data_IF_089635114708
#
_entry.id   IF_089635114708
#
_cell.length_a   1.000
_cell.length_b   1.000
_cell.length_c   1.000
_cell.angle_alpha   90.00
_cell.angle_beta   90.00
_cell.angle_gamma   90.00
#
_symmetry.space_group_name_H-M   'P 1'
#
loop_
_entity.id
_entity.type
_entity.pdbx_description
1 polymer ?
#
# COMPACT_ATOMS: atom_id res chain seq x y z
N UNK A 1 22.51 37.55 27.72
CA UNK A 1 21.43 36.99 27.46
C UNK A 1 21.79 36.58 26.18
N UNK A 2 22.34 34.97 25.22
CA UNK A 2 22.03 35.14 24.23
C UNK A 2 20.90 34.89 23.64
N UNK A 3 20.43 35.90 22.60
CA UNK A 3 19.31 35.58 21.99
C UNK A 3 19.83 33.96 20.69
N UNK A 4 18.98 32.75 21.24
CA UNK A 4 19.19 31.76 19.99
C UNK A 4 17.68 32.25 18.76
N UNK A 5 18.74 31.98 17.65
CA UNK A 5 17.53 32.03 16.64
C UNK A 5 17.00 30.89 16.56
N UNK A 6 15.86 30.79 16.68
CA UNK A 6 15.76 29.44 15.93
C UNK A 6 15.11 29.70 14.64
N UNK A 7 15.83 28.76 14.09
CA UNK A 7 16.04 28.55 12.56
C UNK A 7 14.89 27.39 12.02
N UNK A 8 13.45 28.16 11.68
CA UNK A 8 12.63 27.55 11.06
C UNK A 8 13.13 27.15 9.85
N UNK A 9 13.71 26.25 9.46
CA UNK A 9 13.90 25.38 8.45
C UNK A 9 12.52 25.01 7.09
N UNK A 10 12.51 25.98 6.44
CA UNK A 10 11.21 25.84 5.72
C UNK A 10 11.29 23.83 5.31
N UNK A 11 10.16 23.69 6.09
CA UNK A 11 9.58 21.93 5.67
C UNK A 11 9.84 22.07 3.93
N UNK A 12 10.66 21.72 3.18
CA UNK A 12 10.93 21.28 1.64
C UNK A 12 9.61 20.49 1.48
N UNK A 13 8.45 21.28 0.86
CA UNK A 13 7.21 20.29 0.70
C UNK A 13 8.08 19.65 -0.36
N UNK A 14 8.35 18.27 -0.31
CA UNK A 14 8.69 17.26 -1.40
C UNK A 14 7.59 17.43 -2.54
N UNK A 15 7.86 18.12 -3.46
CA UNK A 15 7.29 18.11 -4.65
C UNK A 15 6.91 16.69 -5.19
N UNK A 16 5.65 16.40 -4.40
CA UNK A 16 4.56 15.02 -4.88
C UNK A 16 4.28 14.79 -6.32
N UNK A 17 5.09 13.94 -6.86
CA UNK A 17 5.12 14.03 -8.60
C UNK A 17 4.25 12.77 -8.74
N UNK A 18 3.02 11.95 -8.53
CA UNK A 18 2.14 11.20 -7.94
C UNK A 18 0.75 11.99 -8.41
N UNK A 19 -0.08 11.95 -9.58
CA UNK A 19 -1.45 12.19 -9.94
C UNK A 19 -1.86 10.92 -9.81
N UNK A 20 -3.25 10.65 -9.05
CA UNK A 20 -4.10 9.55 -8.86
C UNK A 20 -5.13 9.74 -10.28
N UNK A 21 -5.16 8.82 -11.25
CA UNK A 21 -5.32 9.02 -12.68
C UNK A 21 -7.07 7.61 -12.24
N UNK A 22 -6.87 6.83 -11.79
CA UNK A 22 -8.11 6.04 -11.43
C UNK A 22 -8.12 4.98 -10.13
N UNK A 23 -8.75 4.78 -10.13
CA UNK A 23 -9.35 3.76 -8.90
C UNK A 23 -10.18 2.99 -9.02
N UNK A 24 -9.91 1.90 -9.19
CA UNK A 24 -10.88 0.36 -9.25
C UNK A 24 -11.39 -0.21 -7.80
N UNK A 25 -12.39 -0.89 -7.58
CA UNK A 25 -12.66 -2.19 -6.26
C UNK A 25 -12.82 -3.39 -6.82
N UNK A 26 -11.86 -4.01 -7.32
CA UNK A 26 -11.68 -5.15 -7.61
C UNK A 26 -12.38 -5.89 -7.08
N UNK A 27 -12.89 -7.41 -7.85
CA UNK A 27 -13.68 -8.52 -7.32
C UNK A 27 -13.42 -8.92 -5.94
N UNK A 28 -11.32 -9.00 -6.38
CA UNK A 28 -10.60 -9.49 -5.51
C UNK A 28 -10.54 -8.64 -4.37
N UNK A 29 -10.29 -8.92 -3.11
CA UNK A 29 -9.92 -7.61 -1.83
C UNK A 29 -8.69 -7.50 -1.19
N UNK A 30 -7.39 -8.40 -1.59
CA UNK A 30 -6.50 -8.71 -1.01
C UNK A 30 -5.78 -8.93 -2.08
N UNK A 31 -5.38 -7.90 -2.80
CA UNK A 31 -4.41 -7.59 -4.39
C UNK A 31 -3.06 -8.10 -3.73
N UNK A 32 -2.06 -9.23 -4.18
CA UNK A 32 -0.94 -9.81 -3.36
C UNK A 32 0.64 -8.82 -4.18
N UNK A 33 0.15 -9.11 -5.54
CA UNK A 33 1.34 -8.81 -6.32
C UNK A 33 0.58 -8.36 -8.37
N UNK A 34 1.57 -7.26 -8.66
CA UNK A 34 1.23 -6.94 -9.80
C UNK A 34 2.55 -7.24 -10.73
N UNK A 35 2.02 -8.38 -11.79
CA UNK A 35 3.02 -8.18 -13.03
C UNK A 35 2.16 -7.69 -14.22
N UNK A 36 2.98 -7.47 -15.34
CA UNK A 36 2.99 -6.69 -16.56
C UNK A 36 3.48 -7.52 -17.58
N UNK A 37 2.12 -8.07 -18.57
CA UNK A 37 3.15 -8.10 -19.58
C UNK A 37 2.49 -8.00 -20.73
N UNK A 38 3.05 -7.32 -21.73
CA UNK A 38 2.27 -6.04 -22.61
C UNK A 38 1.60 -5.41 -22.27
N UNK A 39 0.27 -5.49 -23.06
CA UNK A 39 -0.95 -4.84 -22.57
C UNK A 39 -1.93 -5.44 -21.19
N UNK A 40 -1.69 -6.45 -20.61
CA UNK A 40 -2.13 -7.24 -19.75
C UNK A 40 -1.28 -7.17 -18.26
N UNK A 41 -2.33 -6.87 -17.07
CA UNK A 41 -2.00 -6.54 -16.22
C UNK A 41 -2.46 -8.34 -14.94
N UNK A 42 -1.54 -8.53 -14.34
CA UNK A 42 -2.23 -10.15 -13.60
C UNK A 42 -1.62 -10.08 -12.40
N UNK A 43 -2.77 -9.38 -11.16
CA UNK A 43 -3.07 -9.44 -9.71
C UNK A 43 -3.82 -10.82 -9.61
N UNK A 44 -3.03 -11.42 -8.83
CA UNK A 44 -3.25 -12.81 -7.78
C UNK A 44 -3.95 -11.78 -6.61
N UNK A 45 -4.93 -12.72 -6.28
CA UNK A 45 -6.11 -12.18 -4.91
C UNK A 45 -5.84 -13.53 -3.96
N UNK A 46 -5.71 -13.07 -2.64
CA UNK A 46 -5.40 -13.94 -1.72
C UNK A 46 -6.20 -15.19 -1.20
N UNK A 47 -7.84 -14.53 -1.62
CA UNK A 47 -8.80 -15.08 -1.63
C UNK A 47 -10.03 -15.32 -2.73
N UNK A 48 -10.02 -14.59 -3.74
CA UNK A 48 -10.83 -14.86 -4.50
C UNK A 48 -10.68 -14.90 -6.38
N UNK A 49 -9.30 -15.77 -6.12
CA UNK A 49 -8.49 -15.96 -7.81
C UNK A 49 -7.90 -14.87 -7.92
N UNK A 50 -7.92 -14.57 -9.62
CA UNK A 50 -6.48 -14.00 -10.26
C UNK A 50 -7.49 -13.12 -11.16
N UNK A 51 -7.31 -11.89 -10.80
CA UNK A 51 -7.72 -10.69 -12.00
C UNK A 51 -7.01 -10.46 -13.23
N UNK A 52 -7.37 -10.20 -14.22
CA UNK A 52 -6.47 -9.48 -15.58
C UNK A 52 -7.43 -8.72 -15.83
N UNK A 53 -6.43 -7.68 -16.02
CA UNK A 53 -6.82 -6.40 -16.79
C UNK A 53 -5.95 -5.96 -17.83
N UNK A 54 -6.80 -5.50 -19.09
CA UNK A 54 -6.43 -4.76 -20.37
C UNK A 54 -5.63 -3.57 -19.67
N UNK A 55 -5.03 -3.45 -19.81
CA UNK A 55 -3.92 -1.73 -19.82
C UNK A 55 -3.46 -0.99 -21.20
N UNK A 56 -3.73 -1.48 -22.28
CA UNK A 56 -4.04 -0.70 -23.45
C UNK A 56 -4.02 0.91 -23.36
N UNK A 57 -4.87 1.46 -22.64
CA UNK A 57 -5.07 2.57 -21.99
C UNK A 57 -3.87 2.42 -20.40
N UNK A 58 -2.94 3.11 -20.53
CA UNK A 58 -2.66 2.84 -18.97
C UNK A 58 -2.79 3.53 -17.88
N UNK A 59 -4.09 4.40 -18.37
CA UNK A 59 -4.33 5.13 -17.15
C UNK A 59 -5.29 4.64 -16.72
N UNK A 60 -6.10 3.68 -17.53
CA UNK A 60 -7.72 3.57 -17.39
C UNK A 60 -7.78 1.41 -16.75
N UNK A 61 -7.22 1.14 -16.35
CA UNK A 61 -7.16 -0.16 -16.35
C UNK A 61 -8.45 -1.21 -16.33
N UNK A 62 -8.63 -1.78 -17.21
CA UNK A 62 -10.34 -2.56 -17.76
C UNK A 62 -10.27 -3.87 -16.82
N UNK A 63 -10.81 -4.42 -15.84
CA UNK A 63 -10.81 -5.65 -16.01
C UNK A 63 -11.64 -6.52 -16.76
N UNK A 64 -10.94 -7.55 -17.13
CA UNK A 64 -10.95 -8.01 -18.57
C UNK A 64 -11.27 -9.88 -18.19
N UNK A 65 -10.87 -10.33 -17.16
CA UNK A 65 -11.39 -11.50 -16.69
C UNK A 65 -10.85 -11.89 -15.10
N UNK A 66 -11.46 -12.54 -14.22
CA UNK A 66 -11.67 -13.41 -12.56
C UNK A 66 -11.34 -14.88 -13.30
N UNK A 67 -10.32 -15.15 -12.53
CA UNK A 67 -10.39 -16.78 -12.89
C UNK A 67 -10.33 -17.16 -11.43
N UNK A 68 -11.22 -18.03 -11.18
CA UNK A 68 -11.58 -18.70 -9.41
C UNK A 68 -11.00 -19.79 -9.45
N UNK A 69 -9.74 -20.47 -8.89
CA UNK A 69 -9.36 -22.03 -8.88
C UNK A 69 -10.29 -22.33 -7.88
N UNK A 70 -11.02 -23.67 -7.90
CA UNK A 70 -11.73 -23.76 -6.26
C UNK A 70 -10.73 -25.12 -5.57
N UNK A 71 -10.72 -24.59 -4.51
CA UNK A 71 -9.55 -25.19 -3.32
C UNK A 71 -11.30 -26.58 -3.04
N UNK A 72 -10.66 -27.34 -2.80
CA UNK A 72 -11.04 -28.99 -2.10
C UNK A 72 -12.39 -28.49 -1.90
N UNK A 73 -13.26 -28.08 -0.82
CA UNK A 73 -14.83 -28.32 -0.68
C UNK A 73 -15.57 -26.74 -1.40
N UNK A 74 -15.42 -26.39 -2.33
CA UNK A 74 -15.36 -25.41 -3.23
C UNK A 74 -16.13 -23.76 -2.48
N UNK A 75 -15.48 -23.49 -1.70
CA UNK A 75 -15.94 -22.20 -0.72
C UNK A 75 -14.63 -21.17 -0.83
N UNK A 76 -13.52 -21.33 -1.60
CA UNK A 76 -12.91 -20.82 -1.77
C UNK A 76 -11.90 -20.81 -3.12
N UNK A 77 -11.28 -19.81 -3.43
CA UNK A 77 -10.55 -20.15 -4.70
C UNK A 77 -9.25 -20.28 -4.21
N UNK A 78 -8.17 -20.59 -5.02
CA UNK A 78 -6.59 -20.93 -4.57
C UNK A 78 -5.89 -19.58 -4.31
N UNK A 79 -5.35 -19.41 -2.92
CA UNK A 79 -5.00 -17.93 -3.39
C UNK A 79 -3.74 -18.05 -3.93
N UNK A 80 -3.23 -16.75 -4.21
CA UNK A 80 -2.12 -16.61 -5.07
C UNK A 80 -1.54 -15.15 -4.33
N UNK A 81 -0.22 -14.96 -3.77
CA UNK A 81 0.72 -14.26 -3.35
C UNK A 81 1.65 -13.57 -3.86
N UNK A 82 2.50 -14.28 -5.03
CA UNK A 82 3.03 -13.56 -6.71
C UNK A 82 2.52 -14.14 -7.30
N UNK A 83 3.10 -13.47 -8.37
CA UNK A 83 2.66 -14.19 -9.82
C UNK A 83 4.33 -13.84 -11.40
N UNK A 84 4.76 -14.41 -11.61
CA UNK A 84 5.71 -14.46 -12.78
C UNK A 84 4.93 -15.17 -13.89
N UNK A 85 5.43 -14.34 -15.14
CA UNK A 85 4.80 -14.68 -16.68
C UNK A 85 5.59 -14.30 -17.78
N UNK A 86 5.37 -15.78 -18.67
CA UNK A 86 5.49 -15.50 -20.50
C UNK A 86 4.75 -14.75 -20.76
N UNK A 87 4.77 -14.29 -22.05
CA UNK A 87 3.85 -13.69 -22.90
C UNK A 87 2.43 -14.56 -22.70
N UNK A 88 2.08 -15.47 -22.71
CA UNK A 88 0.60 -16.12 -22.35
C UNK A 88 0.61 -17.04 -21.48
N UNK A 89 1.47 -17.68 -20.74
CA UNK A 89 1.06 -18.28 -19.33
C UNK A 89 2.23 -17.75 -18.28
N UNK A 90 0.81 -17.57 -16.77
CA UNK A 90 1.56 -17.21 -15.36
C UNK A 90 1.53 -18.28 -14.58
N UNK A 91 2.45 -18.03 -13.74
CA UNK A 91 2.70 -18.82 -13.10
C UNK A 91 2.31 -18.09 -11.58
N UNK A 92 1.85 -18.68 -10.68
CA UNK A 92 0.91 -18.08 -9.36
C UNK A 92 1.86 -19.00 -8.35
N UNK A 93 2.44 -18.38 -7.14
CA UNK A 93 2.67 -18.79 -6.22
C UNK A 93 2.02 -19.02 -4.91
N UNK A 94 1.73 -19.93 -3.83
CA UNK A 94 0.31 -19.88 -2.89
C UNK A 94 1.48 -20.64 -1.68
N UNK A 95 0.50 -20.14 -0.27
CA UNK A 95 1.17 -20.71 0.95
C UNK A 95 0.50 -21.67 1.26
N UNK A 96 -0.32 -22.05 0.30
CA UNK A 96 -0.93 -23.77 0.35
C UNK A 96 -0.39 -24.83 0.66
N UNK A 97 -0.58 -25.37 1.42
CA UNK A 97 -0.13 -26.74 2.02
C UNK A 97 -0.12 -28.14 0.81
N UNK A 98 -1.14 -27.50 0.14
CA UNK A 98 -1.66 -29.05 -1.02
C UNK A 98 -1.72 -28.66 -2.56
N UNK A 99 -1.42 -27.25 -2.85
CA UNK A 99 -1.20 -27.24 -4.38
C UNK A 99 0.00 -25.91 -4.54
N UNK A 100 0.41 -25.59 -3.68
CA UNK A 100 1.63 -24.48 -3.95
C UNK A 100 1.94 -23.73 -4.96
N UNK A 101 1.17 -24.51 -6.14
CA UNK A 101 1.26 -23.25 -7.20
C UNK A 101 -0.11 -23.59 -8.31
N UNK A 102 -0.21 -22.36 -9.26
CA UNK A 102 -0.89 -22.69 -10.29
C UNK A 102 -0.39 -22.47 -11.48
N UNK A 103 -0.34 -22.55 -12.27
CA UNK A 103 -0.09 -22.79 -14.29
C UNK A 103 -1.32 -22.04 -14.77
N UNK A 104 -1.13 -20.94 -15.34
CA UNK A 104 -2.38 -19.82 -16.11
C UNK A 104 -2.19 -19.99 -17.52
N UNK A 105 -2.82 -20.53 -18.28
CA UNK A 105 -2.82 -20.10 -19.91
C UNK A 105 -3.66 -18.87 -19.46
N UNK A 106 -3.01 -17.99 -20.43
CA UNK A 106 -3.52 -16.88 -20.99
C UNK A 106 -3.45 -15.87 -21.94
N UNK A 107 -3.05 -16.81 -22.98
CA UNK A 107 -3.33 -16.56 -24.63
C UNK A 107 -4.30 -16.71 -25.19
N UNK A 108 -5.54 -16.91 -24.56
CA UNK A 108 -6.80 -15.24 -24.38
C UNK A 108 -7.09 -14.67 -23.39
N UNK A 109 -6.68 -13.69 -22.93
CA UNK A 109 -6.92 -12.93 -21.80
C UNK A 109 -8.51 -12.65 -21.50
N UNK A 110 -8.73 -12.90 -22.54
CA UNK A 110 -10.85 -12.63 -21.80
C UNK A 110 -11.07 -13.61 -20.95
N UNK A 111 -10.37 -15.33 -21.39
CA UNK A 111 -10.68 -16.44 -20.87
C UNK A 111 -9.60 -16.98 -20.62
N UNK A 112 -9.06 -16.88 -19.45
CA UNK A 112 -7.76 -17.60 -19.18
C UNK A 112 -8.26 -18.88 -18.13
N UNK A 113 -7.26 -20.06 -18.76
CA UNK A 113 -7.37 -21.18 -17.87
C UNK A 113 -6.34 -21.83 -17.20
N UNK A 114 -6.89 -22.08 -15.95
CA UNK A 114 -5.85 -23.04 -15.08
C UNK A 114 -5.34 -24.26 -15.58
N UNK A 115 -4.21 -24.76 -15.73
CA UNK A 115 -3.99 -26.10 -16.24
C UNK A 115 -3.33 -27.12 -15.80
N UNK A 116 -2.74 -26.75 -14.87
CA UNK A 116 -2.09 -27.26 -13.43
C UNK A 116 -1.35 -26.48 -12.26
N UNK A 117 -0.34 -27.24 -11.96
CA UNK A 117 0.54 -26.88 -10.80
C UNK A 117 1.51 -27.00 -10.82
N UNK A 118 2.82 -26.24 -10.56
CA UNK A 118 4.51 -26.88 -10.54
C UNK A 118 4.46 -28.32 -9.90
N UNK A 119 5.31 -28.92 -10.77
CA UNK A 119 5.84 -30.44 -10.26
C UNK A 119 6.50 -30.17 -8.94
N UNK A 120 6.88 -31.02 -7.95
CA UNK A 120 7.26 -31.51 -6.79
C UNK A 120 7.74 -33.03 -6.90
N UNK A 121 7.59 -33.53 -8.03
CA UNK A 121 8.47 -35.07 -8.27
C UNK A 121 9.92 -34.75 -8.11
N UNK A 122 10.38 -35.65 -7.91
CA UNK A 122 11.97 -35.88 -7.29
C UNK A 122 12.44 -34.62 -6.03
N UNK A 123 11.32 -34.06 -5.37
CA UNK A 123 12.11 -33.49 -4.59
C UNK A 123 11.77 -34.15 -2.97
N UNK A 124 12.26 -33.62 -1.84
CA UNK A 124 12.34 -34.52 -0.48
C UNK A 124 11.08 -33.77 0.58
N UNK A 125 10.51 -32.82 -0.44
CA UNK A 125 9.33 -31.63 0.07
C UNK A 125 8.32 -32.09 0.85
N UNK A 126 8.38 -31.95 1.76
CA UNK A 126 6.71 -32.37 2.40
C UNK A 126 5.59 -31.76 2.87
N UNK A 127 6.00 -30.14 2.97
CA UNK A 127 5.19 -28.87 2.59
C UNK A 127 5.86 -27.92 2.25
N UNK A 128 5.73 -27.80 1.04
CA UNK A 128 5.91 -26.67 0.46
C UNK A 128 5.09 -25.40 0.64
N UNK A 129 5.93 -24.13 1.00
CA UNK A 129 5.65 -22.63 0.82
C UNK A 129 6.18 -22.29 -0.21
N UNK A 130 5.62 -21.99 -1.12
CA UNK A 130 5.83 -20.90 -2.20
C UNK A 130 5.89 -19.56 -1.68
N UNK A 131 6.69 -19.12 -2.14
CA UNK A 131 6.94 -17.49 -2.44
C UNK A 131 7.27 -16.97 -3.88
N UNK A 132 8.33 -15.63 -3.76
CA UNK A 132 8.48 -14.56 -4.93
C UNK A 132 8.94 -16.16 -5.64
N UNK A 133 8.88 -15.68 -6.97
CA UNK A 133 9.57 -16.02 -8.25
C UNK A 133 9.85 -14.76 -9.54
N UNK A 134 10.75 -15.84 -10.35
CA UNK A 134 10.96 -15.04 -11.47
C UNK A 134 11.71 -15.72 -12.62
N UNK A 135 11.01 -15.12 -13.68
CA UNK A 135 12.07 -15.45 -14.84
C UNK A 135 12.47 -15.06 -15.78
N UNK A 136 13.74 -15.84 -16.37
CA UNK A 136 14.91 -15.27 -17.34
C UNK A 136 14.81 -16.28 -18.62
N UNK A 137 14.38 -15.78 -19.57
CA UNK A 137 14.50 -16.38 -20.53
C UNK A 137 13.86 -18.03 -20.68
N UNK A 138 14.08 -19.34 -20.46
CA UNK A 138 13.42 -20.42 -20.10
C UNK A 138 13.59 -21.33 -18.98
N UNK A 139 13.76 -20.08 -18.27
CA UNK A 139 14.26 -20.37 -16.94
C UNK A 139 13.08 -19.84 -15.42
N UNK A 140 12.36 -20.72 -14.66
CA UNK A 140 11.64 -20.18 -13.75
C UNK A 140 12.40 -20.55 -12.55
N UNK A 141 12.63 -19.74 -11.50
CA UNK A 141 13.31 -19.85 -9.94
C UNK A 141 11.92 -19.41 -9.55
N UNK A 142 11.92 -20.36 -7.92
CA UNK A 142 10.66 -20.25 -6.75
C UNK A 142 11.11 -20.46 -5.72
N UNK A 143 11.07 -19.17 -5.21
CA UNK A 143 11.87 -19.23 -3.38
C UNK A 143 10.26 -19.99 -2.81
N UNK A 144 10.90 -20.70 -1.81
CA UNK A 144 10.26 -21.56 -1.07
C UNK A 144 11.11 -21.99 0.86
N UNK A 145 10.91 -20.73 1.23
CA UNK A 145 11.28 -20.57 2.46
C UNK A 145 12.35 -21.66 2.83
N UNK A 146 12.52 -22.34 3.44
CA UNK A 146 13.20 -23.45 4.30
C UNK A 146 13.73 -24.47 3.07
N UNK A 147 12.78 -24.55 2.46
CA UNK A 147 13.34 -25.59 1.45
C UNK A 147 14.29 -24.83 0.35
N UNK A 148 14.65 -23.68 0.33
CA UNK A 148 15.31 -23.03 -0.60
C UNK A 148 15.01 -22.00 -1.62
N UNK A 149 15.39 -22.48 -3.26
CA UNK A 149 14.73 -22.02 -4.12
C UNK A 149 14.72 -23.73 -5.31
N UNK A 150 13.98 -23.31 -6.35
CA UNK A 150 13.74 -24.35 -7.26
C UNK A 150 13.72 -23.76 -8.40
N UNK A 151 13.90 -24.60 -9.16
CA UNK A 151 14.02 -24.55 -10.90
C UNK A 151 13.36 -24.97 -11.71
N UNK A 152 13.02 -24.64 -12.67
CA UNK A 152 12.24 -25.10 -13.77
C UNK A 152 12.57 -24.84 -14.89
N UNK A 153 12.96 -25.34 -15.81
CA UNK A 153 12.49 -25.33 -17.68
C UNK A 153 11.34 -25.33 -18.27
N UNK A 154 11.18 -23.97 -18.45
CA UNK A 154 9.84 -23.53 -19.16
C UNK A 154 10.21 -23.44 -20.58
N UNK A 155 10.90 -24.09 -21.43
CA UNK A 155 10.69 -24.33 -23.10
C UNK A 155 9.48 -24.67 -23.57
N UNK A 156 8.68 -25.60 -22.70
CA UNK A 156 7.23 -25.35 -23.05
C UNK A 156 6.78 -25.00 -21.69
N UNK A 157 6.26 -23.62 -21.90
CA UNK A 157 5.65 -23.04 -20.42
C UNK A 157 4.08 -23.75 -19.98
N UNK A 158 3.84 -24.25 -20.90
CA UNK A 158 2.71 -25.59 -20.39
C UNK A 158 3.37 -26.61 -19.46
N UNK A 159 4.01 -27.33 -19.40
CA UNK A 159 4.72 -28.47 -19.23
C UNK A 159 6.06 -28.15 -18.59
N UNK A 160 6.44 -27.14 -17.36
CA UNK A 160 7.80 -27.11 -16.29
C UNK A 160 7.80 -28.63 -16.25
N UNK A 161 9.50 -28.41 -16.41
CA UNK A 161 10.42 -29.52 -15.95
C UNK A 161 10.91 -28.59 -15.17
N UNK A 162 11.21 -29.65 -13.61
CA UNK A 162 11.61 -29.73 -12.54
C UNK A 162 13.65 -29.82 -12.96
N UNK A 163 14.33 -28.68 -13.13
CA UNK A 163 15.49 -28.71 -12.95
C UNK A 163 16.53 -29.11 -11.57
N UNK A 164 16.41 -28.33 -10.48
CA UNK A 164 17.38 -28.26 -9.74
C UNK A 164 16.75 -27.90 -8.11
N UNK A 165 16.97 -27.70 -6.90
CA UNK A 165 16.98 -27.11 -5.95
C UNK A 165 18.40 -26.89 -5.53
N UNK A 166 18.24 -25.51 -5.04
CA UNK A 166 19.05 -24.62 -4.29
C UNK A 166 18.81 -24.53 -2.80
N UNK A 167 19.46 -25.09 -1.56
CA UNK A 167 18.71 -25.32 -0.40
C UNK A 167 19.32 -23.74 0.36
N UNK A 168 18.39 -22.69 0.67
CA UNK A 168 18.69 -21.79 1.66
C UNK A 168 18.39 -21.75 3.32
N UNK A 169 18.71 -20.68 4.15
CA UNK A 169 18.07 -20.59 5.31
C UNK A 169 16.55 -20.35 5.36
N UNK A 170 16.06 -19.33 4.60
CA UNK A 170 14.78 -18.37 4.25
C UNK A 170 14.56 -17.78 2.91
N UNK A 171 14.67 -18.31 1.47
CA UNK A 171 14.12 -18.06 0.28
C UNK A 171 12.82 -17.43 0.62
N UNK A 172 12.24 -15.98 0.58
CA UNK A 172 11.62 -15.15 0.54
C UNK A 172 11.03 -14.56 -0.96
N UNK A 173 12.29 -14.54 -1.74
CA UNK A 173 12.66 -14.03 -3.55
C UNK A 173 13.40 -14.09 -3.89
N UNK A 174 13.67 -14.21 -5.00
CA UNK A 174 14.71 -14.55 -6.18
C UNK A 174 14.47 -13.88 -7.20
N UNK A 175 15.62 -13.46 -8.09
CA UNK A 175 15.61 -12.47 -9.27
C UNK A 175 16.89 -13.22 -10.28
N UNK A 176 16.63 -13.47 -11.15
CA UNK A 176 17.96 -13.46 -12.01
C UNK A 176 18.65 -12.32 -12.24
N UNK A 177 20.33 -12.20 -12.20
CA UNK A 177 20.89 -10.91 -12.60
C UNK A 177 21.09 -11.26 -14.12
N UNK A 178 21.23 -12.68 -14.55
CA UNK A 178 21.63 -12.97 -15.94
C UNK A 178 21.05 -14.68 -16.26
N UNK A 179 21.84 -14.85 -17.12
CA UNK A 179 20.75 -16.70 -17.40
C UNK A 179 22.47 -17.44 -16.68
N UNK A 180 23.47 -17.06 -16.10
CA UNK A 180 24.22 -17.77 -15.14
C UNK A 180 24.27 -17.46 -13.73
N UNK A 181 23.67 -16.15 -13.52
CA UNK A 181 23.27 -15.69 -12.16
C UNK A 181 22.52 -15.08 -11.62
N UNK A 182 21.45 -15.48 -9.94
CA UNK A 182 20.53 -15.15 -9.76
C UNK A 182 20.76 -14.77 -7.81
N UNK A 183 19.98 -13.89 -7.64
CA UNK A 183 20.23 -13.39 -6.23
C UNK A 183 18.50 -13.98 -5.08
N UNK A 184 19.50 -14.24 -4.42
CA UNK A 184 18.07 -15.07 -3.33
C UNK A 184 17.89 -13.75 -2.19
N UNK A 185 16.94 -13.78 -2.02
CA UNK A 185 16.00 -12.77 -0.70
C UNK A 185 16.05 -13.60 0.35
N UNK A 186 17.12 -13.78 1.49
CA UNK A 186 16.81 -14.86 2.35
C UNK A 186 16.72 -14.69 3.69
N UNK A 187 15.39 -13.44 3.29
CA UNK A 187 14.29 -13.27 4.79
C UNK A 187 15.20 -12.06 5.57
N UNK A 188 15.33 -12.49 6.67
CA UNK A 188 16.16 -12.07 7.85
C UNK A 188 17.66 -12.22 7.89
N UNK A 189 18.12 -13.06 7.13
CA UNK A 189 19.55 -13.54 6.48
C UNK A 189 20.29 -12.98 5.65
N UNK A 190 19.82 -12.00 5.32
CA UNK A 190 19.95 -10.56 3.94
C UNK A 190 20.17 -11.74 2.52
N UNK A 191 20.70 -11.20 1.82
CA UNK A 191 21.24 -11.55 0.56
C UNK A 191 21.87 -12.92 0.03
N UNK A 192 21.85 -14.03 -0.95
CA UNK A 192 22.89 -15.04 -1.45
C UNK A 192 22.45 -14.53 -2.75
N UNK A 193 24.04 -13.98 -3.58
CA UNK A 193 24.35 -14.72 -5.07
C UNK A 193 24.75 -15.59 -5.39
N UNK A 194 24.87 -16.86 -6.06
CA UNK A 194 25.55 -17.27 -6.56
C UNK A 194 24.78 -17.93 -8.57
N UNK A 195 26.00 -18.45 -8.93
CA UNK A 195 25.63 -19.22 -10.37
C UNK A 195 25.30 -20.30 -10.40
N UNK A 196 24.18 -20.30 -11.89
CA UNK A 196 23.10 -21.06 -11.77
C UNK A 196 23.99 -22.32 -12.24
N UNK A 197 24.62 -22.51 -13.23
CA UNK A 197 25.30 -23.69 -13.26
C UNK A 197 26.28 -24.37 -12.82
N UNK A 198 26.52 -24.49 -11.43
CA UNK A 198 27.81 -24.94 -10.46
C UNK A 198 27.22 -25.83 -10.28
N UNK A 199 27.89 -26.84 -10.58
CA UNK A 199 27.97 -28.28 -10.24
C UNK A 199 29.01 -28.53 -8.93
N UNK A 200 30.27 -27.95 -8.90
CA UNK A 200 31.20 -28.24 -8.45
C UNK A 200 31.54 -27.21 -6.95
N UNK A 201 32.24 -27.69 -5.85
CA UNK A 201 32.69 -26.45 -4.65
C UNK A 201 33.55 -25.49 -5.07
N UNK A 202 33.50 -25.16 -6.45
CA UNK A 202 34.09 -23.93 -7.16
C UNK A 202 33.26 -22.58 -7.03
N UNK A 203 32.08 -23.21 -6.84
CA UNK A 203 31.01 -21.82 -7.36
C UNK A 203 31.73 -20.69 -7.08
N UNK A 204 31.45 -19.60 -7.77
CA UNK A 204 30.95 -18.43 -7.48
C UNK A 204 30.03 -17.87 -6.56
N UNK A 205 29.99 -17.87 -5.09
CA UNK A 205 29.05 -17.43 -4.38
C UNK A 205 29.07 -16.43 -3.68
N UNK A 206 27.95 -14.79 -2.94
CA UNK A 206 28.71 -14.37 -1.97
C UNK A 206 27.41 -14.17 -1.31
N UNK A 207 27.84 -14.12 0.26
CA UNK A 207 26.74 -13.89 0.98
C UNK A 207 26.91 -12.77 1.84
N UNK A 208 25.82 -11.58 2.25
CA UNK A 208 25.93 -10.64 2.62
C UNK A 208 24.53 -10.35 3.92
N UNK A 209 24.69 -9.62 4.97
CA UNK A 209 23.30 -9.45 6.13
C UNK A 209 22.92 -8.06 5.14
N UNK A 210 22.03 -7.80 5.04
CA UNK A 210 21.04 -6.76 5.52
C UNK A 210 20.22 -6.19 6.46
N UNK A 211 20.59 -4.85 6.94
CA UNK A 211 19.14 -4.18 7.50
C UNK A 211 17.81 -4.62 8.52
N UNK A 212 17.61 -5.19 7.12
CA UNK A 212 15.88 -5.48 7.43
C UNK A 212 15.46 -7.18 6.65
N UNK A 213 14.05 -7.53 6.70
CA UNK A 213 14.13 -8.38 6.12
C UNK A 213 14.09 -8.28 4.63
N UNK A 214 14.25 -8.95 3.79
CA UNK A 214 14.33 -9.14 2.20
C UNK A 214 13.14 -9.30 1.91
N UNK A 215 12.41 -8.42 1.53
CA UNK A 215 10.97 -8.66 0.87
C UNK A 215 10.63 -8.63 -0.08
N UNK A 216 11.43 -7.77 -1.26
CA UNK A 216 11.57 -7.87 -2.48
C UNK A 216 12.82 -7.52 -3.19
N UNK A 217 13.17 -7.93 -4.65
CA UNK A 217 14.28 -7.60 -5.06
C UNK A 217 14.10 -7.02 -6.64
N UNK A 218 14.91 -6.03 -7.42
CA UNK A 218 14.71 -5.83 -8.35
C UNK A 218 16.28 -5.47 -8.79
N UNK A 219 16.16 -5.62 -10.15
CA UNK A 219 17.71 -5.48 -10.80
C UNK A 219 17.50 -4.50 -12.07
N UNK A 220 18.90 -3.79 -12.06
CA UNK A 220 18.55 -2.79 -13.31
C UNK A 220 19.93 -2.80 -13.58
N UNK A 221 20.69 -3.27 -14.77
CA UNK A 221 21.88 -3.65 -14.87
C UNK A 221 23.07 -4.10 -14.17
N UNK A 222 23.40 -3.16 -13.46
CA UNK A 222 24.75 -4.04 -11.97
C UNK A 222 24.08 -3.03 -10.98
N UNK A 223 22.93 -2.84 -10.64
CA UNK A 223 22.50 -2.45 -9.78
C UNK A 223 21.56 -3.23 -8.78
N UNK A 224 21.41 -3.77 -7.81
CA UNK A 224 20.57 -4.53 -7.21
C UNK A 224 19.79 -3.72 -5.83
N UNK A 225 18.32 -3.23 -6.30
CA UNK A 225 17.42 -2.81 -5.38
C UNK A 225 16.84 -3.84 -4.09
N UNK A 226 16.74 -3.58 -2.72
CA UNK A 226 16.47 -4.31 -2.13
C UNK A 226 15.29 -3.92 -1.12
N UNK A 227 14.21 -4.52 -1.39
CA UNK A 227 13.20 -4.08 0.05
C UNK A 227 13.38 -4.90 1.05
N UNK A 228 13.66 -3.81 2.17
CA UNK A 228 14.07 -4.45 3.52
C UNK A 228 13.19 -4.33 4.56
N UNK A 229 11.97 -4.23 4.27
CA UNK A 229 10.42 -4.17 5.12
C UNK A 229 10.68 -3.14 5.66
N UNK A 230 11.01 -3.37 7.07
CA UNK A 230 10.67 -1.83 8.28
C UNK A 230 11.97 -1.12 8.10
N UNK A 231 12.86 -1.33 7.90
CA UNK A 231 14.77 -0.62 7.12
C UNK A 231 14.65 -0.23 5.85
N UNK A 232 13.74 0.13 5.16
CA UNK A 232 12.94 0.56 3.62
C UNK A 232 14.32 -0.16 2.56
N UNK A 233 14.66 1.03 1.82
CA UNK A 233 15.30 0.66 0.71
C UNK A 233 16.39 0.12 0.43
N UNK A 234 17.74 -0.64 0.01
CA UNK A 234 18.91 -0.61 -0.28
C UNK A 234 18.89 -0.37 -1.50
N UNK A 235 20.40 0.04 -1.83
CA UNK A 235 21.21 -0.17 -3.51
C UNK A 235 22.22 -1.10 -2.91
N UNK A 236 22.75 -1.92 -4.14
CA UNK A 236 24.04 -2.58 -3.85
C UNK A 236 24.35 -2.06 -5.41
N UNK A 237 25.70 -2.19 -6.09
CA UNK A 237 26.60 -2.25 -6.75
C UNK A 237 26.80 -3.86 -7.01
N UNK A 238 26.15 -4.51 -7.99
CA UNK A 238 26.83 -5.43 -8.33
C UNK A 238 27.53 -6.92 -9.35
N UNK A 239 28.20 -5.42 -9.88
CA UNK A 239 29.18 -5.32 -10.94
C UNK A 239 30.32 -6.32 -11.12
N UNK A 240 31.01 -6.98 -9.73
CA UNK A 240 32.15 -7.82 -9.00
C UNK A 240 30.50 -8.49 -8.18
N UNK A 241 30.05 -9.51 -8.81
CA UNK A 241 29.21 -10.26 -7.78
C UNK A 241 30.04 -11.23 -6.86
N UNK A 242 31.42 -11.13 -6.27
CA UNK A 242 31.97 -12.17 -5.53
C UNK A 242 31.89 -11.05 -4.04
N UNK A 243 32.15 -9.51 -4.52
CA UNK A 243 32.30 -8.13 -3.88
C UNK A 243 31.14 -7.07 -4.30
N UNK A 244 29.87 -7.66 -3.38
CA UNK A 244 28.87 -6.52 -3.64
C UNK A 244 29.16 -5.32 -2.69
N UNK A 245 28.70 -3.87 -3.81
CA UNK A 245 29.13 -2.91 -2.92
C UNK A 245 28.08 -2.23 -2.27
N UNK A 246 27.70 -1.77 -1.10
CA UNK A 246 25.90 -1.57 -0.66
C UNK A 246 26.63 0.49 -1.11
N UNK A 247 25.55 0.94 -1.96
CA UNK A 247 25.72 2.22 -2.77
C UNK A 247 25.14 3.16 -1.89
N UNK A 248 23.83 3.34 -1.23
CA UNK A 248 23.09 3.90 -0.43
C UNK A 248 21.51 3.05 0.23
N UNK A 249 21.39 3.48 1.29
CA UNK A 249 19.64 3.19 2.05
C UNK A 249 19.29 4.28 1.80
N UNK A 250 17.82 4.16 1.89
CA UNK A 250 16.65 4.97 2.02
C UNK A 250 15.86 4.43 3.19
N UNK A 251 15.78 4.64 4.14
CA UNK A 251 14.84 4.79 5.06
C UNK A 251 13.14 5.12 4.78
N UNK A 252 12.49 4.39 5.20
CA UNK A 252 10.58 4.51 4.57
C UNK A 252 10.08 3.87 6.10
N UNK A 253 9.25 5.36 6.48
CA UNK A 253 8.60 5.29 7.23
C UNK A 253 7.98 3.91 7.69
N UNK A 254 7.44 3.26 6.68
CA UNK A 254 6.30 2.41 6.24
C UNK A 254 6.76 1.02 6.42
N UNK A 255 6.61 0.29 5.63
CA UNK A 255 6.77 -1.14 5.43
C UNK A 255 7.13 -1.59 3.96
N UNK A 256 8.11 -1.44 3.47
CA UNK A 256 8.22 -1.61 1.52
C UNK A 256 8.23 -2.97 1.61
N UNK A 257 7.32 -3.26 1.03
CA UNK A 257 7.22 -4.86 0.02
C UNK A 257 7.70 -4.96 -0.81
N UNK A 258 7.52 -4.00 -1.78
CA UNK A 258 7.51 -4.67 -3.31
C UNK A 258 8.31 -3.43 -4.01
N UNK A 259 9.11 -3.55 -4.81
CA UNK A 259 9.89 -2.60 -6.04
C UNK A 259 9.50 -2.86 -7.45
N UNK A 260 8.68 -2.09 -8.43
CA UNK A 260 8.68 -1.68 -9.42
C UNK A 260 9.57 -0.38 -9.92
N UNK A 261 10.30 -0.95 -10.76
CA UNK A 261 11.78 -0.56 -12.13
C UNK A 261 11.05 0.54 -13.21
N UNK A 262 10.82 1.79 -13.24
CA UNK A 262 10.81 2.54 -14.40
C UNK A 262 11.86 3.60 -14.72
N UNK A 263 11.16 4.21 -15.93
CA UNK A 263 11.87 4.64 -16.89
C UNK A 263 13.47 4.42 -16.77
N UNK A 264 14.84 5.43 -16.50
CA UNK A 264 16.31 4.80 -16.37
C UNK A 264 16.59 5.08 -15.05
N UNK A 265 16.02 5.33 -14.18
CA UNK A 265 16.82 5.34 -12.66
C UNK A 265 16.02 5.44 -11.59
N UNK A 266 14.39 5.26 -11.69
CA UNK A 266 13.46 5.23 -10.68
C UNK A 266 12.50 3.73 -10.49
N UNK A 267 12.67 3.81 -9.24
CA UNK A 267 11.93 2.83 -8.65
C UNK A 267 10.47 3.15 -7.73
N UNK A 268 9.47 2.52 -8.23
CA UNK A 268 8.01 2.71 -7.47
C UNK A 268 8.31 1.78 -6.24
N UNK A 269 7.82 1.95 -5.17
CA UNK A 269 7.73 0.88 -3.34
C UNK A 269 6.32 1.14 -2.97
N UNK A 270 6.16 0.07 -2.58
CA UNK A 270 4.83 -0.34 -1.66
C UNK A 270 5.55 -0.36 -0.58
N UNK A 271 4.80 0.58 0.28
CA UNK A 271 4.92 1.06 1.50
C UNK A 271 4.40 1.38 2.62
N UNK A 272 3.24 0.24 2.56
CA UNK A 272 2.37 -0.14 3.86
C UNK A 272 1.27 0.64 3.32
N UNK A 273 1.31 1.95 3.73
CA UNK A 273 0.02 3.26 3.21
C UNK A 273 0.49 3.74 2.67
N UNK A 274 1.05 3.90 1.73
CA UNK A 274 0.91 4.82 0.74
C UNK A 274 2.63 4.49 -0.49
N UNK A 275 2.86 5.13 -1.59
CA UNK A 275 3.67 4.65 -3.01
C UNK A 275 4.49 5.85 -2.54
N UNK A 276 5.91 5.57 -2.52
CA UNK A 276 6.82 6.40 -2.89
C UNK A 276 7.81 5.93 -3.99
N UNK A 277 8.08 7.05 -4.96
CA UNK A 277 9.22 6.74 -5.90
C UNK A 277 10.40 7.81 -5.93
N UNK A 278 11.28 6.45 -5.56
CA UNK A 278 12.49 7.14 -5.35
C UNK A 278 13.67 6.99 -6.89
N UNK A 279 14.50 8.12 -6.57
CA UNK A 279 15.50 8.12 -8.15
C UNK A 279 16.60 7.83 -7.35
N UNK A 280 17.29 7.14 -8.47
CA UNK A 280 18.99 6.59 -8.20
C UNK A 280 19.58 7.72 -8.73
N UNK A 281 20.38 8.77 -7.63
CA UNK A 281 20.89 9.76 -8.64
C UNK A 281 22.21 9.36 -9.25
N UNK A 282 23.04 8.51 -8.94
CA UNK A 282 24.51 8.55 -9.41
C UNK A 282 25.44 8.23 -8.29
N UNK A 283 24.53 8.69 -6.92
CA UNK A 283 25.11 8.70 -5.57
C UNK A 283 24.30 8.47 -4.43
N UNK A 284 23.05 8.59 -4.63
CA UNK A 284 22.09 8.41 -3.43
C UNK A 284 20.51 8.23 -3.84
N UNK A 285 19.87 7.61 -3.13
CA UNK A 285 18.32 7.87 -3.17
C UNK A 285 17.75 9.04 -3.25
N UNK A 286 16.79 9.69 -3.38
CA UNK A 286 16.15 10.32 -3.31
C UNK A 286 14.61 10.45 -3.44
N UNK A 287 14.05 10.82 -2.58
CA UNK A 287 12.43 10.78 -2.71
C UNK A 287 11.80 11.99 -4.00
N UNK A 288 11.40 11.02 -5.16
CA UNK A 288 11.14 12.41 -5.86
C UNK A 288 9.42 12.09 -5.85
N UNK A 289 8.51 11.19 -5.56
CA UNK A 289 7.16 11.23 -5.74
C UNK A 289 6.95 10.41 -4.10
N UNK A 290 5.59 10.81 -4.17
CA UNK A 290 5.23 10.14 -2.84
C UNK A 290 3.05 10.68 -2.87
N UNK A 291 2.68 9.30 -2.43
CA UNK A 291 1.01 9.23 -2.26
C UNK A 291 1.05 8.96 -1.45
N UNK A 292 -0.23 9.14 -0.25
CA UNK A 292 -0.72 8.15 0.64
C UNK A 292 -2.08 7.22 -0.49
N UNK A 293 -2.05 6.23 -0.12
CA UNK A 293 -3.29 5.37 -0.38
C UNK A 293 -4.49 5.22 0.66
N UNK A 294 -4.17 5.49 1.94
CA UNK A 294 -4.95 4.71 3.16
C UNK A 294 -5.48 3.61 2.97
N UNK A 295 -5.01 2.90 2.50
CA UNK A 295 -5.00 1.22 2.48
C UNK A 295 -3.70 0.97 2.55
N UNK A 296 -3.63 -0.69 3.19
CA UNK A 296 -2.35 -1.24 3.33
C UNK A 296 -1.92 -1.67 1.26
N UNK A 297 -0.63 -0.90 0.90
CA UNK A 297 -0.67 -1.25 -0.42
C UNK A 297 0.60 -2.31 -0.14
N UNK A 298 -0.21 -3.63 -0.78
CA UNK A 298 0.58 -4.88 -1.12
C UNK A 298 1.75 -5.17 -1.83
N UNK A 299 1.35 -4.68 -2.83
CA UNK A 299 2.48 -4.56 -4.37
C UNK A 299 2.28 -3.68 -5.11
N UNK A 300 3.23 -3.19 -5.90
CA UNK A 300 3.55 -2.40 -7.18
C UNK A 300 3.59 -2.88 -8.68
N UNK A 301 2.92 -2.14 -9.12
CA UNK A 301 3.60 -2.57 -10.64
C UNK A 301 3.92 -1.25 -11.65
N UNK A 302 4.61 -0.85 -12.49
CA UNK A 302 5.02 0.24 -13.26
C UNK A 302 5.38 -0.06 -14.69
N UNK A 303 4.32 1.02 -15.62
CA UNK A 303 4.50 0.96 -17.35
C UNK A 303 4.56 2.25 -17.17
N UNK A 304 6.35 2.21 -18.16
CA UNK A 304 6.17 4.00 -19.04
C UNK A 304 6.14 4.73 -17.49
N UNK A 305 5.61 5.88 -17.47
CA UNK A 305 5.36 5.98 -16.14
C UNK A 305 4.14 6.84 -15.22
N UNK A 306 3.93 5.12 -15.24
CA UNK A 306 2.17 4.74 -15.03
C UNK A 306 2.38 3.78 -13.45
N UNK A 307 2.05 3.86 -12.62
CA UNK A 307 2.22 3.20 -11.37
C UNK A 307 0.88 2.54 -10.74
N UNK A 308 0.75 1.51 -11.04
CA UNK A 308 -0.05 0.35 -10.28
C UNK A 308 -0.31 0.00 -8.89
N UNK A 309 -0.98 0.70 -7.97
CA UNK A 309 -0.54 0.07 -6.71
C UNK A 309 -2.20 -0.65 -6.28
N UNK A 310 -1.20 -2.02 -5.52
CA UNK A 310 -2.54 -3.02 -5.39
C UNK A 310 -2.26 -2.86 -3.61
N UNK A 311 -3.59 -2.78 -3.60
CA UNK A 311 -4.00 -2.56 -2.17
C UNK A 311 -4.73 -3.75 -1.61
N UNK A 312 -4.97 -3.79 0.00
CA UNK A 312 -5.95 -4.08 0.55
C UNK A 312 -7.51 -3.49 0.47
N UNK A 313 -8.28 -4.54 -0.91
CA UNK A 313 -9.26 -3.55 -1.40
C UNK A 313 -9.38 -2.81 -2.33
N UNK A 314 -8.53 -2.11 -3.19
CA UNK A 314 -8.22 -1.37 -3.69
C UNK A 314 -7.29 -1.01 -5.06
N UNK A 315 -7.20 -1.08 -6.32
CA UNK A 315 -6.38 -1.10 -7.12
C UNK A 315 -6.20 0.12 -7.35
N UNK A 316 -5.47 1.12 -7.34
CA UNK A 316 -5.15 2.55 -7.79
C UNK A 316 -4.14 2.71 -9.06
N UNK A 317 -4.45 3.82 -9.73
CA UNK A 317 -3.23 4.04 -10.76
C UNK A 317 -2.80 5.31 -10.57
N UNK A 318 -1.62 5.90 -10.67
CA UNK A 318 -1.06 7.13 -10.54
C UNK A 318 -0.09 7.26 -11.91
N UNK A 319 -0.41 9.03 -12.31
CA UNK A 319 1.34 9.15 -13.18
C UNK A 319 1.86 9.80 -12.05
N UNK A 320 2.94 9.61 -12.66
CA UNK A 320 4.28 9.85 -12.60
C UNK A 320 4.46 11.39 -12.98
N UNK A 321 5.13 12.60 -12.99
CA UNK A 321 5.30 14.00 -13.93
C UNK A 321 5.02 14.96 -13.28
N UNK A 322 4.85 15.90 -13.78
CA UNK A 322 4.26 17.03 -14.01
C UNK A 322 2.55 16.86 -12.95
N UNK A 323 2.67 17.49 -11.61
CA UNK A 323 1.40 17.22 -10.69
C UNK A 323 0.49 18.31 -11.66
N UNK A 324 -0.73 17.56 -11.39
CA UNK A 324 -2.15 17.87 -11.09
C UNK A 324 -2.83 17.28 -10.40
N UNK A 325 -2.70 18.38 -9.20
CA UNK A 325 -3.12 17.99 -7.60
C UNK A 325 -5.10 17.46 -7.55
N UNK A 326 -5.36 16.77 -7.00
CA UNK A 326 -6.99 17.27 -6.70
C UNK A 326 -6.57 17.85 -5.21
N UNK A 327 -7.51 18.49 -4.91
CA UNK A 327 -7.74 19.29 -4.29
C UNK A 327 -9.20 19.16 -3.01
N UNK A 328 -9.16 18.63 -2.03
CA UNK A 328 -10.75 18.36 -1.52
C UNK A 328 -11.06 19.45 -0.17
N UNK A 329 -12.27 19.43 -0.63
CA UNK A 329 -12.76 20.49 0.36
C UNK A 329 -14.22 20.31 0.66
N UNK A 330 -14.48 20.15 2.21
CA UNK A 330 -15.58 19.83 2.79
C UNK A 330 -16.43 21.02 3.32
N UNK A 331 -17.67 20.50 3.29
CA UNK A 331 -18.49 21.26 3.82
C UNK A 331 -18.65 22.16 5.51
N UNK A 332 -18.00 20.67 6.24
CA UNK A 332 -17.89 21.39 7.15
C UNK A 332 -17.30 20.56 8.34
N UNK A 333 -16.24 21.28 8.70
CA UNK A 333 -15.43 21.26 9.81
C UNK A 333 -15.55 20.41 11.47
N UNK A 334 -16.96 20.91 12.14
CA UNK A 334 -17.49 20.16 12.82
C UNK A 334 -19.61 20.24 12.50
N UNK A 335 -19.75 19.35 13.06
CA UNK A 335 -21.53 18.85 12.94
C UNK A 335 -22.18 18.90 14.30
N UNK A 336 -22.88 19.40 14.47
CA UNK A 336 -23.51 20.43 15.66
C UNK A 336 -25.20 19.59 15.45
N UNK A 337 -25.98 18.23 16.44
CA UNK A 337 -27.18 17.98 15.50
C UNK A 337 -27.97 18.46 16.54
N UNK A 338 -29.03 18.76 16.66
CA UNK A 338 -30.00 19.64 17.66
C UNK A 338 -30.69 18.80 18.72
N UNK A 339 -31.12 18.97 20.02
CA UNK A 339 -31.50 18.21 20.91
C UNK A 339 -32.45 17.08 20.76
N UNK A 340 -32.34 15.76 20.33
CA UNK A 340 -32.81 14.42 20.16
C UNK A 340 -33.51 14.41 21.40
N UNK A 341 -34.52 13.19 21.43
CA UNK A 341 -34.91 12.01 22.50
C UNK A 341 -33.97 11.39 22.23
N UNK A 342 -34.14 10.39 23.73
CA UNK A 342 -33.38 8.93 23.31
C UNK A 342 -34.34 7.83 22.54
N UNK A 343 -33.76 7.59 21.19
CA UNK A 343 -34.02 6.51 20.33
C UNK A 343 -34.28 7.36 18.90
N UNK A 344 -34.50 8.53 19.23
CA UNK A 344 -34.84 9.71 18.35
C UNK A 344 -33.21 9.20 16.64
N UNK A 345 -33.35 9.96 15.94
CA UNK A 345 -32.19 10.34 14.64
C UNK A 345 -32.46 11.75 14.19
N UNK A 346 -31.16 12.06 13.60
CA UNK A 346 -31.22 13.49 12.82
C UNK A 346 -30.00 13.30 11.91
N UNK A 347 -30.46 13.38 10.61
CA UNK A 347 -29.29 13.67 9.33
C UNK A 347 -28.43 14.95 8.97
N UNK A 348 -27.03 14.70 8.80
CA UNK A 348 -26.45 16.16 8.04
C UNK A 348 -26.11 15.67 7.00
N UNK A 349 -26.51 16.83 5.96
CA UNK A 349 -25.91 16.69 4.68
C UNK A 349 -24.29 16.87 4.26
N UNK A 350 -23.18 16.18 4.66
CA UNK A 350 -21.90 16.60 4.34
C UNK A 350 -22.06 16.73 3.19
N UNK A 351 -21.30 18.17 2.27
CA UNK A 351 -20.80 18.06 1.02
C UNK A 351 -19.36 17.71 1.24
N UNK A 352 -18.73 17.39 -0.20
CA UNK A 352 -17.49 17.00 -0.53
C UNK A 352 -17.10 17.83 -1.71
N UNK A 353 -16.34 18.70 -2.21
CA UNK A 353 -16.36 19.26 -3.53
C UNK A 353 -14.39 18.50 -3.71
N UNK A 354 -13.88 18.69 -4.75
CA UNK A 354 -12.82 18.16 -5.60
C UNK A 354 -12.44 19.74 -6.19
N UNK A 355 -12.28 20.69 -5.72
CA UNK A 355 -11.17 21.82 -6.59
C UNK A 355 -10.35 21.50 -7.11
N UNK A 356 -9.32 20.55 -7.39
CA UNK A 356 -8.11 20.48 -7.99
C UNK A 356 -8.41 19.50 -9.63
N UNK A 357 -7.33 19.68 -9.98
CA UNK A 357 -7.32 19.35 -11.49
C UNK A 357 -7.03 18.50 -11.92
N UNK A 358 -6.88 17.14 -10.75
CA UNK A 358 -6.89 15.75 -10.43
C UNK A 358 -7.89 15.20 -9.41
N UNK A 359 -8.45 13.55 -10.55
CA UNK A 359 -9.08 12.90 -9.34
C UNK A 359 -8.57 12.53 -7.95
N UNK A 360 -9.83 13.19 -6.85
CA UNK A 360 -9.86 12.64 -5.86
C UNK A 360 -9.96 11.05 -5.17
N UNK A 361 -8.98 9.69 -4.55
CA UNK A 361 -9.67 9.12 -3.56
C UNK A 361 -10.11 8.95 -2.24
N UNK A 362 -11.14 8.98 -1.98
CA UNK A 362 -11.60 8.89 -0.43
C UNK A 362 -11.90 7.51 -0.05
N UNK A 363 -11.45 7.43 1.05
CA UNK A 363 -11.80 6.33 1.84
C UNK A 363 -13.11 6.51 3.06
N UNK A 364 -13.45 5.37 3.16
CA UNK A 364 -14.49 4.99 3.96
C UNK A 364 -14.15 5.97 5.73
N UNK A 365 -14.46 6.51 6.21
CA UNK A 365 -14.31 7.29 7.34
C UNK A 365 -14.21 6.38 8.37
N UNK A 366 -13.17 6.67 9.36
CA UNK A 366 -13.52 5.97 10.57
C UNK A 366 -14.40 7.07 12.01
N UNK A 367 -15.18 6.53 12.41
CA UNK A 367 -15.52 7.35 13.16
C UNK A 367 -15.33 6.31 14.72
N UNK A 368 -15.17 7.32 15.75
CA UNK A 368 -15.18 6.90 17.02
C UNK A 368 -15.89 7.31 17.63
N UNK A 369 -16.83 7.12 17.71
CA UNK A 369 -18.23 7.13 18.87
C UNK A 369 -19.62 6.00 17.91
N UNK A 370 -20.21 5.13 18.39
CA UNK A 370 -21.34 4.47 17.83
C UNK A 370 -22.53 5.00 17.87
N UNK A 371 -22.90 6.20 18.09
CA UNK A 371 -23.83 7.40 17.89
C UNK A 371 -23.96 7.64 16.65
N UNK A 372 -22.59 7.71 15.99
CA UNK A 372 -22.93 8.51 14.60
C UNK A 372 -22.54 7.13 13.88
N UNK A 373 -22.52 7.35 12.61
CA UNK A 373 -22.97 6.80 11.41
C UNK A 373 -22.65 7.63 9.50
N UNK A 374 -22.02 6.80 8.74
CA UNK A 374 -22.10 7.72 7.72
C UNK A 374 -22.53 6.99 6.31
N UNK A 375 -23.19 7.30 5.97
CA UNK A 375 -23.55 6.78 5.06
C UNK A 375 -23.79 7.58 3.11
N UNK A 376 -23.49 6.73 1.80
CA UNK A 376 -23.41 7.15 0.60
C UNK A 376 -22.06 8.06 0.74
N UNK A 377 -21.11 7.96 1.65
CA UNK A 377 -19.88 8.40 1.53
C UNK A 377 -19.10 8.18 -0.37
N UNK A 378 -18.64 9.26 -0.30
CA UNK A 378 -18.25 8.68 -2.20
C UNK A 378 -16.48 8.26 -1.56
N UNK A 379 -16.31 7.54 -2.89
CA UNK A 379 -14.93 6.69 -2.85
C UNK A 379 -14.02 7.58 -3.47
N UNK A 380 -14.28 8.24 -4.90
CA UNK A 380 -14.06 8.71 -5.86
C UNK A 380 -14.71 9.81 -6.31
N UNK A 381 -13.86 11.39 -6.60
CA UNK A 381 -14.07 12.51 -7.11
C UNK A 381 -13.64 12.98 -8.18
N UNK A 382 -14.02 12.90 -9.39
CA UNK A 382 -13.51 13.73 -10.83
C UNK A 382 -13.09 15.10 -10.31
N UNK A 383 -12.15 15.72 -11.02
CA UNK A 383 -11.96 16.93 -11.05
C UNK A 383 -12.76 18.01 -11.02
N UNK A 384 -13.43 18.59 -10.28
CA UNK A 384 -14.59 19.43 -10.49
C UNK A 384 -15.71 18.90 -9.65
N UNK A 385 -15.91 17.72 -8.94
CA UNK A 385 -17.32 17.13 -8.77
C UNK A 385 -17.25 17.02 -7.57
N UNK A 386 -18.19 17.18 -7.41
CA UNK A 386 -19.01 17.37 -5.59
C UNK A 386 -19.84 16.05 -5.38
N UNK A 387 -20.11 15.40 -4.70
CA UNK A 387 -21.20 14.60 -3.48
C UNK A 387 -20.94 14.80 -2.49
N UNK A 388 -22.22 14.31 -1.99
CA UNK A 388 -22.93 14.42 -0.50
C UNK A 388 -22.97 13.06 0.00
N UNK A 389 -22.53 12.72 1.41
CA UNK A 389 -22.25 11.92 2.30
C UNK A 389 -23.47 12.06 3.29
N UNK A 390 -24.28 11.56 3.96
CA UNK A 390 -24.86 11.42 5.15
C UNK A 390 -24.48 10.99 6.58
N UNK A 391 -24.58 12.28 7.38
CA UNK A 391 -23.93 11.60 8.37
C UNK A 391 -24.95 12.00 9.41
N UNK A 392 -25.12 10.64 10.05
CA UNK A 392 -26.26 10.27 11.03
C UNK A 392 -25.89 10.68 12.30
N UNK A 393 -26.65 10.80 13.42
CA UNK A 393 -26.82 11.18 14.50
C UNK A 393 -27.55 9.87 15.58
N UNK A 394 -27.87 8.67 15.62
CA UNK A 394 -29.20 8.44 16.72
C UNK A 394 -28.31 7.86 18.21
N UNK A 395 -29.62 9.18 18.62
CA UNK A 395 -29.49 9.07 20.41
C UNK A 395 -29.53 8.07 21.21
N UNK A 396 -28.36 7.15 21.40
CA UNK A 396 -28.46 6.45 22.48
C UNK A 396 -28.30 6.72 24.05
N UNK A 397 -27.49 7.84 24.13
CA UNK A 397 -26.64 7.93 25.44
C UNK A 397 -27.21 9.62 25.74
N UNK A 398 -26.89 9.74 26.94
CA UNK A 398 -27.41 11.65 27.09
C UNK A 398 -26.45 12.67 26.17
N UNK A 399 -25.28 12.33 26.32
CA UNK A 399 -24.35 13.03 25.65
C UNK A 399 -23.04 12.20 24.21
N UNK A 400 -23.09 12.79 23.17
CA UNK A 400 -22.14 12.52 22.18
C UNK A 400 -21.39 13.06 21.62
N UNK A 401 -20.00 12.98 21.39
CA UNK A 401 -18.95 13.49 20.60
C UNK A 401 -18.08 12.67 20.33
N UNK A 402 -17.95 12.52 19.01
CA UNK A 402 -17.16 12.08 18.49
C UNK A 402 -16.52 12.77 17.35
N UNK A 403 -15.25 12.07 16.54
CA UNK A 403 -14.69 12.48 15.45
C UNK A 403 -14.67 11.67 14.46
N UNK A 404 -15.03 12.02 13.51
CA UNK A 404 -14.77 11.73 11.58
C UNK A 404 -13.57 11.85 11.40
N UNK A 405 -13.03 11.12 11.23
CA UNK A 405 -11.84 10.95 10.36
C UNK A 405 -11.99 10.58 9.01
N UNK A 406 -11.42 11.18 8.24
CA UNK A 406 -11.32 10.83 6.77
C UNK A 406 -10.15 10.97 5.74
N UNK A 407 -10.10 10.10 5.62
CA UNK A 407 -8.39 9.75 4.76
C UNK A 407 -8.60 10.25 3.07
N UNK A 408 -8.00 10.44 2.55
CA UNK A 408 -7.91 11.17 0.80
C UNK A 408 -6.56 11.32 0.07
N UNK A 409 -6.26 11.02 -0.93
CA UNK A 409 -5.18 11.50 -2.22
C UNK A 409 -4.92 12.61 -2.11
N UNK A 410 -5.81 13.30 -1.46
CA UNK A 410 -4.96 14.84 -1.25
C UNK A 410 -4.04 15.13 -0.94
N UNK A 411 -3.11 15.58 -1.51
CA UNK A 411 -1.51 15.59 -0.70
C UNK A 411 -1.54 16.78 0.52
N UNK A 412 -2.28 17.87 0.45
CA UNK A 412 -1.41 18.33 1.82
C UNK A 412 -3.36 18.02 2.49
N UNK A 413 -4.35 17.91 2.27
CA UNK A 413 -5.29 17.38 2.97
C UNK A 413 -5.52 15.72 3.06
N UNK A 414 -4.27 15.01 3.31
CA UNK A 414 -4.45 13.49 3.20
C UNK A 414 -5.36 12.96 4.36
N UNK A 415 -5.33 13.52 5.69
CA UNK A 415 -6.32 13.41 6.89
C UNK A 415 -6.88 14.31 7.09
N UNK A 416 -8.42 14.58 7.20
CA UNK A 416 -9.36 15.48 7.68
C UNK A 416 -9.73 14.68 9.35
N UNK A 417 -9.65 15.34 10.36
CA UNK A 417 -11.32 15.19 11.25
C UNK A 417 -12.23 16.19 11.48
N UNK A 418 -13.47 15.57 11.37
CA UNK A 418 -14.96 16.41 11.72
C UNK A 418 -15.15 16.17 12.78
N UNK A 419 -14.78 17.02 13.62
CA UNK A 419 -15.92 17.03 14.75
C UNK A 419 -17.74 16.78 14.60
N UNK A 420 -18.04 16.10 15.61
CA UNK A 420 -19.21 15.02 15.93
C UNK A 420 -19.69 15.46 17.11
N UNK A 421 -21.05 16.23 17.14
CA UNK A 421 -21.47 16.46 18.68
C UNK A 421 -22.85 16.48 18.29
N UNK A 422 -23.50 15.50 19.37
CA UNK A 422 -25.37 15.46 19.46
C UNK A 422 -25.44 15.12 21.11
N UNK A 423 -26.54 16.20 21.45
CA UNK A 423 -27.01 16.36 22.38
C UNK A 423 -25.68 16.76 23.87
N UNK A 424 -24.84 17.45 23.53
CA UNK A 424 -23.72 17.72 24.46
C UNK A 424 -23.62 18.56 25.59
N UNK A 425 -23.63 18.54 26.01
CA UNK A 425 -23.93 19.57 27.48
C UNK A 425 -22.22 20.02 27.84
N UNK A 426 -21.73 20.93 27.90
CA UNK A 426 -20.04 20.85 28.24
C UNK A 426 -19.36 21.79 27.13
N UNK A 427 -17.85 21.84 27.35
CA UNK A 427 -16.81 22.50 26.35
C UNK A 427 -16.34 21.62 25.60
N UNK A 428 -16.44 21.61 24.63
CA UNK A 428 -15.67 20.71 23.59
C UNK A 428 -14.62 22.01 23.09
N UNK A 429 -13.52 21.47 22.31
CA UNK A 429 -12.74 22.20 21.99
C UNK A 429 -12.93 22.15 20.81
N UNK A 430 -12.70 23.52 20.29
CA UNK A 430 -13.17 24.06 19.06
C UNK A 430 -14.39 24.83 18.83
N UNK A 431 -14.82 24.32 20.03
CA UNK A 431 -16.74 24.94 19.93
C UNK A 431 -16.45 26.42 20.74
N UNK A 432 -17.78 27.10 20.59
CA UNK A 432 -17.51 28.44 21.68
C UNK A 432 -18.37 27.46 22.86
N UNK A 433 -17.69 28.13 24.02
CA UNK A 433 -17.96 27.33 25.45
C UNK A 433 -19.12 27.75 25.78
N UNK A 434 -20.02 26.64 26.29
CA UNK A 434 -21.23 27.11 26.59
C UNK A 434 -21.10 28.21 28.05
N UNK A 435 -22.26 29.55 27.85
CA UNK A 435 -22.12 30.23 28.58
C UNK A 435 -23.11 30.02 30.04
N UNK A 436 -22.18 30.83 31.51
CA UNK A 436 -22.08 30.15 31.93
C UNK A 436 -22.06 31.60 33.18
N UNK A 437 -22.67 31.72 34.07
CA UNK A 437 -22.70 32.82 35.12
C UNK A 437 -22.33 32.62 36.34
N UNK A 438 -21.55 32.71 37.46
CA UNK A 438 -21.39 32.75 38.29
C UNK A 438 -21.13 33.70 39.56
N UNK A 439 -21.76 33.50 40.55
CA UNK A 439 -21.26 34.65 41.62
C UNK A 439 -20.04 34.65 42.05
N UNK A 440 -19.58 36.31 42.17
CA UNK A 440 -18.22 36.15 42.55
C UNK A 440 -18.38 36.21 44.14
N UNK A 441 -17.96 35.39 44.40
CA UNK A 441 -17.42 35.17 46.11
C UNK A 441 -16.33 35.83 46.80
N UNK A 442 -15.15 36.13 45.70
CA UNK A 442 -14.17 36.75 46.70
C UNK A 442 -13.34 37.92 45.55
N UNK A 443 -13.21 39.05 46.25
CA UNK A 443 -12.03 40.04 45.07
C UNK A 443 -13.23 40.56 44.26
N UNK A 444 -14.17 40.95 44.48
CA UNK A 444 -14.96 41.56 43.62
C UNK A 444 -16.99 41.44 44.12
N UNK A 445 -16.95 42.08 43.27
CA UNK A 445 -18.93 41.97 43.52
C UNK A 445 -19.51 42.02 42.07
N UNK A 446 -20.88 41.26 42.47
CA UNK A 446 -22.00 40.62 41.02
C UNK A 446 -21.44 39.94 40.39
N UNK A 447 -21.40 39.16 39.40
CA UNK A 447 -21.62 38.02 38.86
C UNK A 447 -20.40 37.76 37.65
N UNK A 448 -19.96 36.96 37.78
CA UNK A 448 -18.89 36.59 36.49
C UNK A 448 -19.59 35.88 35.83
N UNK A 449 -19.95 36.57 33.61
CA UNK A 449 -20.65 36.12 33.07
C UNK A 449 -19.52 35.75 31.89
N UNK A 450 -19.41 34.55 31.41
CA UNK A 450 -18.37 34.10 30.46
C UNK A 450 -17.92 34.51 29.00
N UNK A 451 -19.30 35.33 28.61
CA UNK A 451 -19.66 35.95 27.62
C UNK A 451 -18.86 37.26 27.77
N UNK A 452 -19.00 37.83 28.86
CA UNK A 452 -17.74 39.56 29.28
C UNK A 452 -16.41 39.43 28.34
N UNK A 453 -15.84 38.20 28.29
CA UNK A 453 -14.53 37.69 28.18
C UNK A 453 -14.58 37.63 26.39
N UNK A 454 -15.50 38.22 25.91
CA UNK A 454 -14.71 37.55 24.11
C UNK A 454 -13.61 37.81 24.13
N UNK A 455 -12.51 37.29 23.20
CA UNK A 455 -11.39 37.60 23.21
C UNK A 455 -10.41 37.44 24.35
N UNK A 456 -10.61 36.87 25.10
CA UNK A 456 -9.67 37.07 25.86
C UNK A 456 -9.16 35.31 26.08
N UNK A 457 -8.17 34.85 26.95
CA UNK A 457 -8.07 33.26 27.31
C UNK A 457 -8.32 33.65 28.69
N UNK A 458 -9.80 32.30 28.33
CA UNK A 458 -10.12 32.44 30.35
C UNK A 458 -9.81 30.97 30.64
N UNK A 459 -9.46 30.98 31.78
CA UNK A 459 -9.11 29.69 32.72
C UNK A 459 -9.99 29.06 33.88
N UNK A 460 -10.69 28.83 33.47
CA UNK A 460 -11.32 27.73 34.73
C UNK A 460 -11.23 26.66 35.45
N UNK A 461 -10.63 27.05 36.87
CA UNK A 461 -10.74 26.14 37.36
C UNK A 461 -11.43 25.50 38.66
N UNK A 462 -11.73 24.66 38.64
CA UNK A 462 -12.99 23.51 39.44
C UNK A 462 -11.68 23.00 40.71
N UNK A 463 -12.09 23.19 42.20
CA UNK A 463 -11.61 22.78 43.15
C UNK A 463 -12.08 22.19 44.23
N UNK A 464 -12.37 20.98 44.29
CA UNK A 464 -13.19 20.00 45.71
C UNK A 464 -12.66 20.68 46.89
N UNK A 465 -13.68 20.69 47.44
CA UNK A 465 -13.66 21.76 48.82
C UNK A 465 -13.20 20.17 49.94
N UNK A 466 -11.91 20.28 49.97
CA UNK A 466 -11.32 19.41 51.10
C UNK A 466 -12.06 19.24 52.66
#
# INVERSE_FOLDING_TARGET
>A
MKKGILLLLPILCIAKNLSLEHRINPPNRELMDVEIVNDIMIIPGNLDGYDFYDISDPTDPTIIANLEIPMGNGNRSLPGIWVSATDSVAYFTCRTKQEGSAIVDFSNPNNPVHIGALSLSGTDMNDPSFEGSDISGNLLAVAMHEDGVIFYDISDPLEPDLILQRPCENAWTVAFIDSNHYVIGNGDHGIIIEEFYCLEDTCESSSFPTEGAVKDLAIKDHLLFVAEGSDGISIYDILDIDQPILLDRYDTPGLSNKIALFGTNKIAVSDWLDVKILEWTGTGLELVGYKSTGKRTMAIGARDSIIYSAEWQHLQTFSFGDIQEGDLDVGSWDISYPNLEIGQSDTFDLLFENNGQSPLGLYPPFINHADFQSINFPEYLGPGDTSIAQVIYNRSSQNASGVMQITSSDPDESQIDILLVGNYEGGIVGLPAPAFTLPIAANGSGDFLLSDYLGQVVVVAFFAPG
#
